data_IF_560462178323
#
_entry.id   IF_560462178323
#
_cell.length_a   1.000
_cell.length_b   1.000
_cell.length_c   1.000
_cell.angle_alpha   90.00
_cell.angle_beta   90.00
_cell.angle_gamma   90.00
#
_symmetry.space_group_name_H-M   'P 1'
#
loop_
_entity.id
_entity.type
_entity.pdbx_description
1 polymer ?
#
# COMPACT_ATOMS: atom_id res chain seq x y z
N UNK A 1 -15.05 -17.33 -4.59
CA UNK A 1 -14.28 -16.18 -3.54
C UNK A 1 -13.65 -17.62 -3.10
N UNK A 2 -12.47 -16.82 -2.41
CA UNK A 2 -11.56 -17.67 -1.51
C UNK A 2 -11.85 -17.72 -0.11
N UNK A 3 -12.57 -18.56 0.75
CA UNK A 3 -13.19 -18.31 2.11
C UNK A 3 -12.33 -19.82 3.15
N UNK A 4 -12.17 -19.13 4.27
CA UNK A 4 -11.54 -20.47 5.06
C UNK A 4 -10.14 -20.94 4.75
N UNK A 5 -9.19 -20.02 5.02
CA UNK A 5 -7.67 -21.06 5.07
C UNK A 5 -7.55 -21.30 6.61
N UNK A 6 -7.00 -22.93 6.48
CA UNK A 6 -7.06 -23.02 7.41
C UNK A 6 -6.16 -24.32 7.62
N UNK A 7 -5.07 -24.06 8.46
CA UNK A 7 -3.71 -24.69 9.11
C UNK A 7 -4.21 -26.37 9.18
N UNK A 8 -4.26 -26.99 8.58
CA UNK A 8 -4.08 -28.95 8.99
C UNK A 8 -2.95 -28.94 9.66
N UNK A 9 -2.20 -28.99 9.05
CA UNK A 9 -0.50 -29.75 9.50
C UNK A 9 0.12 -28.32 9.77
N UNK A 10 0.65 -27.89 10.97
CA UNK A 10 1.23 -26.32 11.59
C UNK A 10 2.92 -27.00 11.31
N UNK A 11 3.49 -28.38 11.30
CA UNK A 11 4.69 -28.47 10.72
C UNK A 11 5.18 -28.95 9.10
N UNK A 12 3.88 -29.28 8.54
CA UNK A 12 3.93 -29.15 7.16
C UNK A 12 3.85 -27.74 7.07
N UNK A 13 3.12 -26.48 7.19
CA UNK A 13 3.32 -25.06 7.06
C UNK A 13 4.29 -24.86 7.13
N UNK A 14 5.23 -24.67 8.63
CA UNK A 14 6.07 -24.38 9.04
C UNK A 14 7.43 -24.54 8.11
N UNK A 15 7.79 -25.75 7.63
CA UNK A 15 8.60 -25.94 6.32
C UNK A 15 7.99 -25.31 5.10
N UNK A 16 6.74 -25.13 5.01
CA UNK A 16 6.19 -24.69 3.54
C UNK A 16 6.54 -22.71 3.80
N UNK A 17 6.59 -22.31 4.94
CA UNK A 17 6.46 -21.05 5.08
C UNK A 17 8.27 -20.51 4.45
N UNK A 18 8.38 -19.27 4.22
CA UNK A 18 7.23 -18.14 3.56
C UNK A 18 7.06 -18.36 1.95
N UNK A 19 6.89 -19.40 1.71
CA UNK A 19 6.26 -19.76 0.52
C UNK A 19 4.88 -19.30 -0.11
N UNK A 20 4.78 -18.80 -1.09
CA UNK A 20 3.54 -18.84 -1.82
C UNK A 20 3.02 -19.33 -2.64
N UNK A 21 1.45 -19.82 -3.15
CA UNK A 21 1.02 -20.46 -4.54
C UNK A 21 0.40 -19.62 -5.40
N UNK A 22 0.39 -20.40 -6.12
CA UNK A 22 -0.89 -20.28 -7.10
C UNK A 22 -1.24 -21.57 -7.81
N UNK A 23 -2.64 -21.34 -7.67
CA UNK A 23 -3.60 -22.67 -8.20
C UNK A 23 -4.09 -21.71 -9.79
N UNK A 24 -3.63 -22.76 -10.58
CA UNK A 24 -4.29 -22.57 -12.25
C UNK A 24 -5.31 -23.51 -12.24
N UNK A 25 -6.15 -23.19 -13.30
CA UNK A 25 -7.18 -23.82 -13.55
C UNK A 25 -6.81 -24.16 -14.81
N UNK A 26 -7.57 -25.60 -15.44
CA UNK A 26 -7.43 -26.23 -16.46
C UNK A 26 -8.19 -27.26 -17.19
N UNK A 27 -8.15 -27.72 -18.40
CA UNK A 27 -8.57 -28.84 -18.81
C UNK A 27 -8.21 -29.88 -18.47
N UNK A 28 -9.15 -30.95 -17.54
CA UNK A 28 -8.58 -32.73 -17.41
C UNK A 28 -8.77 -33.03 -19.16
N UNK A 29 -7.98 -32.84 -20.37
CA UNK A 29 -7.83 -33.49 -21.20
C UNK A 29 -8.52 -34.69 -21.42
N UNK A 30 -7.77 -35.90 -20.25
CA UNK A 30 -8.34 -37.14 -20.13
C UNK A 30 -9.31 -37.74 -19.70
N UNK A 31 -10.39 -36.98 -19.79
CA UNK A 31 -11.66 -37.31 -19.39
C UNK A 31 -12.79 -35.97 -20.66
N UNK A 32 -13.78 -37.42 -21.10
CA UNK A 32 -14.65 -37.02 -21.95
C UNK A 32 -16.11 -36.81 -21.42
N UNK A 33 -16.95 -35.68 -21.29
CA UNK A 33 -16.53 -34.51 -21.62
C UNK A 33 -15.74 -33.86 -20.72
N UNK A 34 -14.82 -32.73 -21.10
CA UNK A 34 -14.16 -32.04 -20.31
C UNK A 34 -14.14 -31.71 -18.82
N UNK A 35 -13.17 -31.79 -17.85
CA UNK A 35 -13.68 -31.76 -16.21
C UNK A 35 -12.51 -30.54 -16.27
N UNK A 36 -12.71 -29.51 -15.16
CA UNK A 36 -11.97 -28.47 -14.89
C UNK A 36 -11.22 -29.54 -13.90
N UNK A 37 -9.60 -29.13 -13.93
CA UNK A 37 -8.80 -29.70 -12.98
C UNK A 37 -8.07 -28.24 -12.94
N UNK A 38 -7.19 -28.37 -11.62
CA UNK A 38 -6.39 -27.45 -11.30
C UNK A 38 -4.67 -27.76 -10.75
N UNK A 39 -4.05 -27.13 -10.84
CA UNK A 39 -2.57 -27.00 -10.36
C UNK A 39 -2.20 -26.55 -9.33
N UNK A 40 -1.38 -26.73 -8.42
CA UNK A 40 -0.45 -25.82 -7.49
C UNK A 40 0.85 -25.95 -7.66
N UNK A 41 1.20 -24.21 -7.60
CA UNK A 41 2.99 -24.45 -7.67
C UNK A 41 3.44 -23.42 -6.86
N UNK A 42 4.18 -23.65 -6.46
CA UNK A 42 4.99 -22.33 -5.83
C UNK A 42 5.33 -21.04 -6.64
N UNK A 43 4.77 -19.94 -6.02
CA UNK A 43 5.25 -18.74 -6.51
C UNK A 43 6.78 -18.61 -6.98
N UNK A 44 7.40 -18.91 -5.63
CA UNK A 44 9.20 -18.28 -5.79
C UNK A 44 9.99 -19.05 -7.50
N UNK A 45 10.18 -20.65 -7.02
CA UNK A 45 10.63 -21.02 -8.15
C UNK A 45 9.88 -22.29 -9.03
N UNK A 46 8.39 -21.80 -9.05
CA UNK A 46 7.60 -22.80 -10.18
C UNK A 46 7.27 -24.08 -10.02
N UNK A 47 7.78 -24.64 -8.75
CA UNK A 47 7.66 -26.02 -8.61
C UNK A 47 6.82 -26.84 -8.21
N UNK A 48 5.85 -27.56 -9.40
CA UNK A 48 4.77 -27.96 -8.72
C UNK A 48 4.62 -29.00 -7.73
N UNK A 49 3.56 -28.55 -6.70
CA UNK A 49 3.10 -29.02 -5.52
C UNK A 49 1.85 -30.38 -6.19
N UNK A 50 1.05 -30.15 -6.60
CA UNK A 50 -0.09 -30.59 -7.49
C UNK A 50 -0.20 -30.50 -8.58
N UNK A 51 -0.57 -31.73 -9.29
CA UNK A 51 -1.15 -31.57 -10.44
C UNK A 51 -2.25 -32.23 -10.63
N UNK A 52 -2.89 -31.82 -12.32
CA UNK A 52 -4.21 -32.65 -12.31
C UNK A 52 -5.65 -33.31 -11.80
N UNK A 53 -5.63 -32.32 -10.35
CA UNK A 53 -6.60 -32.75 -9.85
C UNK A 53 -7.69 -31.98 -9.80
N UNK A 54 -8.65 -32.91 -9.93
CA UNK A 54 -10.23 -32.52 -10.53
C UNK A 54 -10.54 -31.19 -9.52
N UNK A 55 -11.55 -30.29 -10.18
CA UNK A 55 -12.08 -28.96 -9.46
C UNK A 55 -13.24 -29.15 -9.05
N UNK A 56 -13.97 -29.33 -8.10
CA UNK A 56 -14.89 -29.25 -7.51
C UNK A 56 -15.38 -28.11 -6.76
N UNK A 57 -16.57 -27.34 -7.30
CA UNK A 57 -16.77 -26.35 -6.43
C UNK A 57 -17.03 -26.31 -5.17
N UNK A 58 -16.22 -25.58 -4.23
CA UNK A 58 -16.69 -25.64 -2.83
C UNK A 58 -16.03 -26.60 -1.95
N UNK A 59 -15.30 -27.77 -2.40
CA UNK A 59 -14.27 -28.73 -2.06
C UNK A 59 -13.20 -28.37 -1.82
N UNK A 60 -12.51 -28.88 -0.46
CA UNK A 60 -11.28 -28.73 0.26
C UNK A 60 -10.08 -28.65 -1.04
N UNK A 61 -9.28 -27.64 -0.85
CA UNK A 61 -8.05 -27.83 -1.82
C UNK A 61 -6.93 -27.88 -0.62
N UNK A 62 -6.47 -28.77 -0.89
CA UNK A 62 -5.26 -29.08 0.31
C UNK A 62 -3.66 -29.20 -0.17
N UNK A 63 -2.99 -28.22 0.05
CA UNK A 63 -1.24 -28.59 -0.39
C UNK A 63 -0.66 -28.00 1.17
N UNK A 64 1.06 -29.10 1.11
CA UNK A 64 1.79 -28.10 2.31
C UNK A 64 0.96 -28.07 3.37
N UNK A 65 0.23 -28.59 4.37
CA UNK A 65 0.02 -28.65 5.23
C UNK A 65 -1.24 -27.17 5.50
N UNK A 66 -1.85 -26.93 4.17
CA UNK A 66 -2.50 -26.00 4.41
C UNK A 66 -4.43 -26.04 3.46
N UNK A 67 -5.38 -26.03 3.91
CA UNK A 67 -6.42 -26.16 2.91
C UNK A 67 -7.48 -24.81 2.84
N UNK A 68 -7.83 -24.69 1.84
CA UNK A 68 -8.46 -23.54 1.04
C UNK A 68 -9.52 -24.26 0.69
N UNK A 69 -10.83 -23.69 0.39
CA UNK A 69 -12.04 -23.87 -0.25
C UNK A 69 -12.34 -22.19 -1.61
N UNK A 70 -12.07 -23.19 -2.74
CA UNK A 70 -12.77 -21.95 -4.08
C UNK A 70 -14.48 -22.89 -4.50
N UNK A 71 -14.85 -21.32 -4.06
CA UNK A 71 -16.26 -21.88 -4.88
C UNK A 71 -16.26 -21.11 -5.60
N UNK A 72 -17.10 -21.75 -6.93
CA UNK A 72 -17.59 -21.38 -8.50
C UNK A 72 -17.28 -21.78 -9.36
N UNK A 73 -17.44 -21.34 -10.56
CA UNK A 73 -16.90 -21.85 -11.66
C UNK A 73 -15.95 -21.18 -12.69
N UNK A 74 -14.96 -21.19 -12.28
CA UNK A 74 -13.55 -21.08 -12.84
C UNK A 74 -12.98 -21.16 -13.87
N UNK A 75 -12.93 -20.32 -14.97
CA UNK A 75 -12.63 -20.47 -16.54
C UNK A 75 -10.91 -21.71 -16.65
N UNK A 76 -11.03 -21.94 -17.84
CA UNK A 76 -10.06 -22.18 -17.90
C UNK A 76 -8.91 -21.33 -18.32
N UNK A 77 -7.68 -21.45 -17.19
CA UNK A 77 -6.43 -20.30 -17.31
C UNK A 77 -6.46 -19.50 -16.38
N UNK A 78 -7.60 -19.15 -15.16
CA UNK A 78 -7.52 -18.79 -14.11
C UNK A 78 -6.89 -18.72 -13.22
N UNK A 79 -6.37 -18.16 -12.44
CA UNK A 79 -5.09 -18.28 -11.68
C UNK A 79 -5.78 -17.69 -10.19
N UNK A 80 -5.26 -18.24 -9.17
CA UNK A 80 -5.57 -17.65 -7.45
C UNK A 80 -4.58 -17.79 -6.89
N UNK A 81 -4.25 -16.83 -6.34
CA UNK A 81 -2.65 -16.74 -5.56
C UNK A 81 -3.29 -16.99 -4.36
N UNK A 82 -2.62 -18.17 -3.08
CA UNK A 82 -2.71 -18.30 -1.76
C UNK A 82 -0.99 -17.28 -1.07
N UNK A 83 -1.20 -16.78 -0.76
CA UNK A 83 -0.28 -16.03 -0.28
C UNK A 83 -0.09 -16.20 1.56
N UNK A 84 0.95 -16.83 1.61
CA UNK A 84 1.20 -17.81 3.42
C UNK A 84 1.58 -16.66 4.11
N UNK A 85 0.42 -16.44 4.67
CA UNK A 85 0.48 -14.89 6.01
C UNK A 85 0.65 -16.19 7.46
N UNK A 86 1.28 -15.87 8.40
CA UNK A 86 1.61 -16.18 9.95
C UNK A 86 0.28 -14.81 10.42
N UNK A 87 -0.27 -13.91 9.62
CA UNK A 87 -0.94 -13.13 10.23
C UNK A 87 -2.47 -13.55 10.06
N UNK A 88 -3.25 -14.12 11.16
CA UNK A 88 -4.38 -14.61 11.33
C UNK A 88 -5.27 -13.52 11.05
N UNK A 89 -6.17 -12.98 10.92
CA UNK A 89 -7.34 -12.02 11.10
C UNK A 89 -7.54 -11.98 12.51
N UNK A 90 -7.29 -10.80 13.67
CA UNK A 90 -7.96 -10.59 15.11
C UNK A 90 -8.89 -11.46 15.38
N UNK A 91 -9.76 -11.55 14.76
CA UNK A 91 -11.48 -11.93 14.96
C UNK A 91 -11.24 -12.89 14.81
N UNK A 92 -10.91 -13.65 13.71
CA UNK A 92 -10.69 -14.85 13.82
C UNK A 92 -9.92 -15.84 14.00
N UNK A 93 -8.81 -15.00 14.74
CA UNK A 93 -8.17 -15.75 15.60
C UNK A 93 -8.30 -15.94 17.31
N UNK A 94 -9.58 -14.76 17.51
CA UNK A 94 -10.26 -14.75 18.81
C UNK A 94 -11.83 -15.95 18.44
N UNK A 95 -11.78 -16.08 17.41
CA UNK A 95 -13.36 -16.82 17.10
C UNK A 95 -12.64 -19.02 17.25
N UNK A 96 -11.26 -18.70 16.87
CA UNK A 96 -10.55 -19.79 17.20
C UNK A 96 -10.41 -20.12 18.59
N UNK A 97 -10.09 -19.28 19.32
CA UNK A 97 -9.58 -19.26 20.92
C UNK A 97 -10.93 -19.52 21.42
N UNK A 98 -11.80 -18.96 21.40
CA UNK A 98 -13.37 -19.11 21.65
C UNK A 98 -13.45 -20.43 21.51
N UNK A 99 -13.52 -21.01 20.19
CA UNK A 99 -14.14 -22.18 19.95
C UNK A 99 -13.21 -23.48 20.42
N UNK A 100 -11.76 -23.25 21.05
CA UNK A 100 -11.05 -24.04 21.71
C UNK A 100 -11.44 -24.21 22.87
N UNK A 101 -11.55 -23.04 23.89
CA UNK A 101 -12.18 -23.03 25.06
C UNK A 101 -13.45 -23.72 25.06
N UNK A 102 -14.19 -23.79 24.23
CA UNK A 102 -15.60 -24.36 24.14
C UNK A 102 -15.01 -26.55 23.85
N UNK A 103 -14.19 -26.35 22.90
CA UNK A 103 -14.16 -27.76 22.49
C UNK A 103 -13.64 -28.62 23.31
N UNK A 104 -12.46 -28.14 24.36
CA UNK A 104 -11.47 -28.88 24.96
C UNK A 104 -11.52 -28.89 26.52
N UNK A 105 -11.48 -30.08 26.43
CA UNK A 105 -11.54 -30.90 27.90
C UNK A 105 -10.30 -30.45 29.00
N UNK A 106 -10.62 -31.31 30.14
CA UNK A 106 -10.18 -31.51 31.07
C UNK A 106 -8.69 -32.40 31.03
N UNK A 107 -8.25 -33.12 29.98
CA UNK A 107 -7.49 -34.11 29.73
C UNK A 107 -5.66 -32.93 29.75
N UNK A 108 -4.35 -33.87 29.83
CA UNK A 108 -3.50 -33.45 29.40
C UNK A 108 -2.87 -32.68 27.97
N UNK A 109 -3.86 -33.54 27.13
CA UNK A 109 -3.25 -33.56 25.47
C UNK A 109 -4.16 -32.14 25.06
N UNK A 110 -5.92 -31.67 25.76
CA UNK A 110 -6.38 -30.70 25.40
C UNK A 110 -5.52 -29.28 26.17
N UNK A 111 -5.25 -29.28 27.74
CA UNK A 111 -4.74 -28.48 28.28
C UNK A 111 -3.43 -28.06 27.42
N UNK A 112 -2.73 -29.04 27.19
CA UNK A 112 -1.29 -28.50 26.28
C UNK A 112 -1.94 -27.83 25.22
N UNK A 113 -3.37 -28.36 24.39
CA UNK A 113 -3.30 -27.54 23.07
C UNK A 113 -3.52 -25.84 23.41
N UNK A 114 -4.79 -25.50 24.55
CA UNK A 114 -5.21 -24.72 25.28
C UNK A 114 -4.25 -23.61 25.48
N UNK A 115 -3.21 -24.28 25.95
CA UNK A 115 -1.93 -23.40 26.64
C UNK A 115 -1.50 -22.55 24.82
N UNK A 116 -1.13 -23.86 24.05
CA UNK A 116 -0.72 -22.98 22.64
C UNK A 116 -1.33 -21.98 21.87
N UNK A 117 -2.63 -22.46 22.25
CA UNK A 117 -3.46 -21.30 21.57
C UNK A 117 -3.50 -19.99 22.31
N UNK A 118 -3.62 -20.10 23.34
CA UNK A 118 -3.43 -18.72 24.36
C UNK A 118 -2.23 -18.19 24.03
N UNK A 119 -0.96 -18.77 24.56
CA UNK A 119 -0.06 -18.25 23.39
C UNK A 119 0.21 -17.51 22.47
N UNK A 120 -0.69 -18.02 21.13
CA UNK A 120 -0.78 -17.89 19.59
C UNK A 120 -1.73 -16.51 20.07
N UNK A 121 -2.56 -16.43 20.66
CA UNK A 121 -3.84 -15.93 20.63
C UNK A 121 -3.30 -14.35 21.51
N UNK A 122 -2.29 -14.74 22.34
CA UNK A 122 -1.44 -13.38 23.25
C UNK A 122 -0.58 -12.52 22.14
N UNK A 123 0.16 -13.40 21.55
CA UNK A 123 1.05 -12.83 20.15
C UNK A 123 0.70 -12.35 19.38
N UNK A 124 -0.59 -12.60 18.55
CA UNK A 124 -1.69 -12.07 17.55
C UNK A 124 -2.48 -10.61 18.23
N UNK A 125 -2.60 -10.77 19.24
CA UNK A 125 -3.14 -9.40 19.94
C UNK A 125 -2.17 -8.41 20.25
N UNK A 126 -0.53 -8.92 20.31
CA UNK A 126 0.55 -8.10 20.65
C UNK A 126 1.08 -6.99 19.00
N UNK A 127 1.17 -8.10 18.40
CA UNK A 127 0.93 -7.83 16.77
C UNK A 127 -0.36 -6.84 16.56
N UNK A 128 -1.46 -7.15 17.01
CA UNK A 128 -2.22 -5.81 16.42
C UNK A 128 -2.34 -4.36 17.32
N UNK A 129 -2.00 -4.79 18.98
CA UNK A 129 -1.13 -3.27 19.40
C UNK A 129 -0.08 -2.48 18.66
N UNK A 130 0.62 -3.14 18.29
CA UNK A 130 1.81 -2.77 17.51
C UNK A 130 1.14 -1.70 16.64
N UNK A 131 0.44 -2.48 15.44
CA UNK A 131 0.00 -1.88 14.19
C UNK A 131 -0.77 -0.78 14.69
N UNK A 132 -1.74 -1.21 15.76
CA UNK A 132 -2.55 0.35 16.08
C UNK A 132 -1.27 1.33 16.22
N UNK A 133 -0.48 0.69 17.46
CA UNK A 133 0.31 2.27 17.82
C UNK A 133 1.09 3.00 16.62
N UNK A 134 1.63 1.95 15.61
CA UNK A 134 1.98 2.56 14.12
C UNK A 134 1.09 3.36 13.38
N UNK A 135 -0.14 2.93 13.10
CA UNK A 135 -1.36 3.70 12.52
C UNK A 135 -1.57 5.11 13.17
N UNK A 136 -1.78 5.17 14.70
CA UNK A 136 -1.49 5.91 15.32
C UNK A 136 -0.53 7.38 15.41
N UNK A 137 0.76 6.92 15.59
CA UNK A 137 2.03 7.16 15.26
C UNK A 137 2.03 8.23 13.89
N UNK A 138 1.61 7.51 12.53
CA UNK A 138 1.20 7.78 11.33
C UNK A 138 0.36 9.18 11.56
N UNK A 139 -1.09 9.19 11.33
CA UNK A 139 -2.18 9.83 12.20
C UNK A 139 -1.63 11.21 12.89
N UNK A 140 -0.59 11.10 13.87
CA UNK A 140 -0.04 12.13 14.33
C UNK A 140 0.98 13.08 13.32
N UNK A 141 1.81 12.27 12.38
CA UNK A 141 2.77 12.96 11.91
C UNK A 141 1.83 13.40 10.66
N UNK A 142 0.49 13.21 10.22
CA UNK A 142 -0.37 14.02 9.47
C UNK A 142 -0.67 14.89 10.07
N UNK A 143 -1.48 14.87 11.45
CA UNK A 143 -1.78 15.78 11.91
C UNK A 143 -0.88 17.10 12.26
N UNK A 144 0.98 16.95 12.24
CA UNK A 144 1.76 17.82 12.09
C UNK A 144 1.60 18.57 11.01
N UNK A 145 1.67 17.30 9.63
CA UNK A 145 1.89 18.48 8.63
C UNK A 145 0.60 19.12 8.04
N UNK A 146 -0.75 18.88 8.84
CA UNK A 146 -1.71 19.52 8.87
C UNK A 146 -1.52 20.99 9.39
N UNK A 147 -0.93 21.26 10.19
CA UNK A 147 -1.35 22.32 11.10
C UNK A 147 -0.01 23.35 10.58
N UNK A 148 1.53 22.62 9.71
CA UNK A 148 2.17 23.32 9.23
C UNK A 148 1.37 24.05 8.18
N UNK A 149 0.76 22.93 7.31
CA UNK A 149 0.11 23.49 6.20
C UNK A 149 -0.89 24.47 5.79
N UNK A 150 -1.52 24.53 7.26
CA UNK A 150 -2.53 25.25 7.74
C UNK A 150 -1.71 27.03 7.97
N UNK A 151 -0.72 27.12 8.73
CA UNK A 151 0.18 28.20 9.13
C UNK A 151 0.54 28.33 7.63
N UNK A 152 1.62 27.79 6.57
CA UNK A 152 1.83 28.14 5.87
C UNK A 152 0.56 29.04 4.82
N UNK A 153 -0.69 28.44 5.00
CA UNK A 153 -1.45 29.53 4.11
C UNK A 153 -2.07 30.31 4.83
N UNK A 154 -1.99 30.53 5.96
CA UNK A 154 -2.48 31.88 6.88
C UNK A 154 -1.00 32.46 6.20
N UNK A 155 0.31 32.22 6.61
CA UNK A 155 1.40 33.12 5.74
C UNK A 155 1.21 34.08 4.25
N UNK A 156 0.44 33.02 3.67
CA UNK A 156 0.33 33.33 2.32
C UNK A 156 -0.87 34.45 2.07
N UNK A 157 -1.66 33.71 2.77
CA UNK A 157 -3.20 34.90 3.17
C UNK A 157 -2.08 36.30 3.60
N UNK A 158 -1.85 36.70 4.63
CA UNK A 158 -1.45 37.38 5.22
C UNK A 158 -0.23 38.37 3.94
N UNK A 159 0.50 37.52 3.09
CA UNK A 159 1.19 38.32 2.43
C UNK A 159 0.72 38.47 1.09
N UNK A 160 -0.50 38.06 0.62
CA UNK A 160 -1.36 38.51 -0.13
C UNK A 160 -2.01 39.50 0.04
N UNK A 161 -2.69 39.79 1.25
CA UNK A 161 -3.42 40.99 1.88
C UNK A 161 -2.49 42.18 1.94
N UNK A 162 -1.13 42.06 2.58
CA UNK A 162 -0.31 43.08 2.58
C UNK A 162 0.29 43.28 0.79
N UNK A 163 0.36 42.74 0.15
CA UNK A 163 0.51 42.79 -1.83
C UNK A 163 -0.84 43.82 -1.78
N UNK A 164 -1.68 43.33 -2.10
CA UNK A 164 -3.06 43.74 -2.09
C UNK A 164 -3.07 45.61 -1.55
N UNK A 165 -2.78 45.43 -0.26
CA UNK A 165 -3.25 47.03 0.00
C UNK A 165 -1.87 47.60 -0.23
N UNK A 166 -0.84 47.32 -0.72
CA UNK A 166 0.41 48.43 -1.06
C UNK A 166 0.01 48.11 -2.51
N UNK A 167 -0.91 47.35 -3.14
CA UNK A 167 -1.61 47.85 -4.43
C UNK A 167 -2.73 49.15 -4.82
N UNK A 168 -3.70 49.22 -3.68
CA UNK A 168 -4.24 50.06 -3.60
C UNK A 168 -4.08 50.96 -2.67
N UNK A 169 -2.97 51.35 -2.27
CA UNK A 169 -2.66 52.32 -1.35
C UNK A 169 -1.73 52.82 -2.27
N UNK A 170 -1.19 52.40 -3.51
CA UNK A 170 -0.17 53.01 -4.50
C UNK A 170 -1.12 53.70 -5.31
N UNK A 171 -0.99 55.47 -5.15
CA UNK A 171 -0.87 56.47 -6.25
C UNK A 171 -0.51 55.99 -7.69
N UNK A 172 -1.40 55.40 -8.57
CA UNK A 172 -1.30 54.45 -9.80
C UNK A 172 -0.58 56.11 -10.56
N UNK A 173 -1.19 56.98 -10.60
CA UNK A 173 -1.37 58.30 -11.27
C UNK A 173 0.49 58.53 -11.28
N UNK A 174 0.73 58.77 -9.99
CA UNK A 174 2.19 59.28 -9.42
C UNK A 174 3.12 57.85 -10.19
N UNK A 175 3.11 56.80 -10.01
CA UNK A 175 3.94 55.63 -9.95
C UNK A 175 4.00 55.08 -11.96
N UNK A 176 2.57 55.84 -11.96
CA UNK A 176 2.97 55.52 -13.91
C UNK A 176 3.95 56.56 -14.23
N UNK A 177 3.89 57.61 -13.73
CA UNK A 177 4.84 58.90 -14.43
C UNK A 177 6.14 58.92 -13.73
N UNK A 178 6.92 58.22 -12.49
CA UNK A 178 7.46 57.53 -12.45
C UNK A 178 8.07 56.71 -13.02
N UNK A 179 7.79 55.63 -13.73
CA UNK A 179 7.81 54.73 -14.28
C UNK A 179 8.32 54.93 -15.46
N UNK A 180 8.09 55.71 -16.17
CA UNK A 180 7.65 56.66 -17.78
C UNK A 180 8.96 57.68 -17.54
N UNK A 181 9.28 58.38 -16.46
CA UNK A 181 10.79 58.76 -16.42
C UNK A 181 11.98 57.81 -16.18
N UNK A 182 11.88 56.83 -15.46
CA UNK A 182 12.86 55.92 -15.10
C UNK A 182 13.38 54.53 -16.69
N UNK A 183 11.68 54.53 -17.53
CA UNK A 183 11.83 53.94 -18.61
C UNK A 183 12.70 54.86 -19.26
N UNK A 184 12.59 56.32 -19.68
CA UNK A 184 13.68 57.59 -20.24
C UNK A 184 14.60 57.47 -19.94
N UNK A 185 14.84 57.66 -18.77
CA UNK A 185 16.21 58.00 -18.09
C UNK A 185 17.03 56.39 -18.78
N UNK A 186 16.52 55.06 -18.47
CA UNK A 186 17.02 53.47 -19.24
C UNK A 186 17.51 53.99 -20.73
N UNK A 187 16.52 54.22 -21.51
CA UNK A 187 16.65 54.40 -22.45
C UNK A 187 17.88 55.58 -23.42
N UNK A 188 17.97 57.16 -22.68
CA UNK A 188 18.88 57.93 -22.72
C UNK A 188 19.98 57.40 -22.50
N UNK A 189 20.63 56.71 -21.42
CA UNK A 189 21.42 55.96 -21.16
C UNK A 189 21.92 54.70 -21.98
N UNK A 190 21.43 54.16 -22.40
CA UNK A 190 21.78 53.39 -23.15
C UNK A 190 22.14 53.63 -24.68
N UNK A 191 21.42 54.71 -25.13
CA UNK A 191 21.83 55.46 -25.97
C UNK A 191 23.00 55.89 -25.99
N UNK A 192 23.57 56.84 -24.68
CA UNK A 192 24.68 57.41 -24.50
C UNK A 192 25.95 56.35 -24.65
N UNK A 193 25.07 55.63 -23.86
CA UNK A 193 26.36 54.25 -23.63
C UNK A 193 26.93 53.70 -25.34
N UNK A 194 25.98 53.43 -26.20
CA UNK A 194 25.85 53.23 -27.69
C UNK A 194 26.53 54.18 -28.47
N UNK A 195 26.21 55.46 -28.61
CA UNK A 195 27.28 56.74 -28.86
C UNK A 195 28.70 56.98 -28.37
N UNK A 196 28.68 57.02 -27.15
CA UNK A 196 30.25 56.38 -26.73
C UNK A 196 31.42 55.46 -26.86
N UNK A 197 30.06 54.02 -26.96
CA UNK A 197 31.31 53.14 -27.41
C UNK A 197 31.61 53.39 -28.80
N UNK A 198 30.50 53.87 -29.58
CA UNK A 198 30.71 53.90 -30.83
C UNK A 198 31.94 54.74 -31.63
N UNK A 199 32.20 55.95 -30.74
CA UNK A 199 33.29 56.85 -30.38
C UNK A 199 34.88 56.56 -30.52
N UNK A 200 34.80 56.10 -29.26
CA UNK A 200 35.37 54.90 -28.85
C UNK A 200 36.27 53.85 -29.81
N UNK A 201 35.38 53.14 -30.45
CA UNK A 201 35.56 52.41 -31.73
C UNK A 201 36.27 52.69 -33.06
N UNK A 202 35.91 54.34 -32.89
CA UNK A 202 36.86 54.92 -34.59
C UNK A 202 37.77 55.89 -34.11
N UNK A 203 38.53 56.00 -32.49
CA UNK A 203 39.09 56.38 -31.92
C UNK A 203 40.37 55.33 -32.24
N UNK A 204 40.33 54.15 -31.86
CA UNK A 204 41.28 52.99 -32.06
C UNK A 204 41.87 52.00 -33.54
N UNK A 205 41.25 53.16 -34.50
CA UNK A 205 42.12 53.06 -36.25
C UNK A 205 42.78 54.15 -36.50
#
# INVERSE_FOLDING_TARGET
SISGEQVLDAQAFADFYPEDVVIEFRPLEEMNPPQLSYHIRQRSDGRILVQNKPYVSGEQIEFSGVAVNIAGQPAVGDTFIVESSNRKGLLTGLEDFVAALNQYGDNITDKAKLATQTATTLSNLGNAQSALLETRSSIGARLNLVDSTLTANEDSKLTIQTALSSLQDLDYAAAISQLTQESFILEAAQASFARVSKLSIFNYI
#
